data_IF_280803314888
#
_entry.id   IF_280803314888
#
_cell.length_a   1.000
_cell.length_b   1.000
_cell.length_c   1.000
_cell.angle_alpha   90.00
_cell.angle_beta   90.00
_cell.angle_gamma   90.00
#
_symmetry.space_group_name_H-M   'P 1'
#
loop_
_entity.id
_entity.type
_entity.pdbx_description
1 polymer ?
#
# COMPACT_ATOMS: atom_id res chain seq x y z
N UNK A 1 -8.64 11.37 -16.63
CA UNK A 1 -7.40 11.79 -15.96
C UNK A 1 -7.86 12.53 -14.77
N UNK A 2 -8.36 13.12 -14.26
CA UNK A 2 -9.05 14.10 -12.92
C UNK A 2 -9.06 12.55 -11.65
N UNK A 3 -10.11 11.51 -12.09
CA UNK A 3 -10.32 10.46 -11.63
C UNK A 3 -9.12 9.62 -10.87
N UNK A 4 -8.26 9.63 -12.27
CA UNK A 4 -6.89 9.24 -11.87
C UNK A 4 -6.12 9.90 -10.36
N UNK A 5 -5.99 11.09 -10.86
CA UNK A 5 -5.25 12.20 -9.60
C UNK A 5 -6.16 12.17 -8.46
N UNK A 6 -7.42 11.93 -8.53
CA UNK A 6 -8.03 12.00 -7.38
C UNK A 6 -7.56 10.99 -6.55
N UNK A 7 -7.20 9.74 -7.14
CA UNK A 7 -7.51 8.23 -6.28
C UNK A 7 -6.08 8.23 -5.95
N UNK A 8 -4.82 8.42 -6.73
CA UNK A 8 -3.17 8.92 -6.73
C UNK A 8 -3.46 9.73 -5.45
N UNK A 9 -3.83 10.99 -4.90
CA UNK A 9 -3.85 11.39 -3.54
C UNK A 9 -4.58 10.84 -3.06
N UNK A 10 -5.04 9.79 -2.66
CA UNK A 10 -6.15 9.16 -1.44
C UNK A 10 -5.51 8.20 -1.00
N UNK A 11 -4.86 7.21 -2.23
CA UNK A 11 -3.77 6.63 -1.95
C UNK A 11 -2.16 6.73 -1.36
N UNK A 12 -1.65 7.59 -1.78
CA UNK A 12 -0.82 8.57 -1.18
C UNK A 12 -1.04 9.14 0.48
N UNK A 13 -2.24 9.47 0.29
CA UNK A 13 -2.76 9.41 1.86
C UNK A 13 -2.79 8.62 2.28
N UNK A 14 -3.31 7.58 2.65
CA UNK A 14 -3.45 6.65 3.42
C UNK A 14 -1.90 5.47 3.76
N UNK A 15 -1.28 5.93 2.24
CA UNK A 15 0.14 4.73 2.19
C UNK A 15 1.45 5.81 3.38
N UNK A 16 0.91 7.18 3.46
CA UNK A 16 1.46 8.12 4.04
C UNK A 16 1.46 7.86 5.96
N UNK A 17 0.00 7.05 6.37
CA UNK A 17 -0.40 7.63 7.07
C UNK A 17 -0.01 6.28 7.76
N UNK A 18 0.20 4.79 6.79
CA UNK A 18 0.97 3.69 7.33
C UNK A 18 2.65 3.53 7.46
N UNK A 19 2.66 4.51 6.81
CA UNK A 19 4.74 4.20 7.01
C UNK A 19 5.01 5.59 8.02
N UNK A 20 3.92 6.80 8.29
CA UNK A 20 4.85 7.73 9.15
C UNK A 20 4.26 7.18 11.04
N UNK A 21 2.87 6.41 11.06
CA UNK A 21 2.33 6.04 12.04
C UNK A 21 3.47 5.76 13.18
N UNK A 22 4.56 4.95 13.11
CA UNK A 22 5.59 4.23 14.29
C UNK A 22 6.69 5.73 14.74
N UNK A 23 6.77 6.52 13.57
CA UNK A 23 8.01 7.61 13.91
C UNK A 23 7.26 8.79 14.59
N UNK A 24 6.03 9.08 14.18
CA UNK A 24 5.44 9.69 15.49
C UNK A 24 4.66 9.47 16.43
N UNK A 25 4.28 8.28 15.88
CA UNK A 25 3.85 7.78 17.67
C UNK A 25 4.92 7.42 19.00
N UNK A 26 6.20 7.15 18.20
CA UNK A 26 7.52 7.32 19.22
C UNK A 26 8.12 8.58 19.21
N UNK A 27 7.34 9.88 18.82
CA UNK A 27 7.76 11.12 18.80
C UNK A 27 9.21 11.35 18.25
N UNK A 28 9.72 10.87 17.54
CA UNK A 28 11.01 10.83 17.03
C UNK A 28 11.32 12.49 15.82
N UNK A 29 10.01 12.23 15.19
CA UNK A 29 9.77 13.06 14.37
C UNK A 29 8.48 13.54 14.72
N UNK A 30 8.15 14.97 14.07
CA UNK A 30 6.87 15.95 14.04
C UNK A 30 5.79 15.78 13.58
N UNK A 31 4.57 15.73 13.24
CA UNK A 31 3.91 15.17 12.03
C UNK A 31 3.83 15.60 10.75
N UNK A 32 4.00 17.30 11.06
CA UNK A 32 4.62 17.71 10.09
C UNK A 32 5.69 17.37 9.12
N UNK A 33 7.12 16.85 9.57
CA UNK A 33 8.24 16.37 9.18
C UNK A 33 8.19 15.04 9.06
N UNK A 34 7.21 14.27 9.68
CA UNK A 34 7.33 12.39 9.21
C UNK A 34 6.01 13.11 7.57
N UNK A 35 5.19 13.51 7.14
CA UNK A 35 4.75 13.90 6.35
C UNK A 35 5.43 14.32 5.24
N UNK A 36 6.66 15.38 5.28
CA UNK A 36 7.06 15.84 4.68
C UNK A 36 8.37 14.54 3.69
N UNK A 37 8.93 13.50 4.86
CA UNK A 37 9.79 12.57 4.86
C UNK A 37 8.44 11.42 3.83
N UNK A 38 7.46 11.43 4.07
CA UNK A 38 6.68 10.45 3.53
C UNK A 38 6.66 10.79 2.12
N UNK A 39 6.09 11.84 1.84
CA UNK A 39 5.72 13.11 0.42
C UNK A 39 7.23 12.49 -0.28
N UNK A 40 8.51 13.00 0.21
CA UNK A 40 9.82 12.38 -0.84
C UNK A 40 9.74 11.24 -1.07
N UNK A 41 9.86 10.40 0.06
CA UNK A 41 10.38 9.00 -0.85
C UNK A 41 9.06 8.03 -1.58
N UNK A 42 7.79 8.81 -1.46
CA UNK A 42 7.08 8.58 -2.13
C UNK A 42 6.84 9.05 -3.75
N UNK A 43 7.25 10.15 -3.17
CA UNK A 43 7.77 10.81 -4.81
C UNK A 43 9.07 9.72 -5.34
N UNK A 44 10.14 9.64 -4.94
CA UNK A 44 11.61 8.90 -5.08
C UNK A 44 10.79 7.60 -5.40
N UNK A 45 10.15 7.21 -5.06
CA UNK A 45 9.69 5.42 -5.44
C UNK A 45 9.09 5.30 -6.61
N UNK A 46 8.05 6.25 -6.55
CA UNK A 46 7.02 6.38 -8.06
C UNK A 46 8.09 6.37 -9.24
N UNK A 47 9.05 7.26 -8.51
CA UNK A 47 9.92 7.73 -10.24
C UNK A 47 11.55 6.65 -10.51
N UNK A 48 11.78 6.33 -9.44
CA UNK A 48 12.87 5.31 -8.95
C UNK A 48 13.28 3.79 -9.17
N UNK A 49 12.21 3.06 -8.80
CA UNK A 49 11.97 1.88 -8.52
C UNK A 49 10.80 1.00 -9.70
N UNK A 50 10.26 1.79 -10.45
CA UNK A 50 9.77 1.04 -11.58
C UNK A 50 8.07 0.73 -10.80
N UNK A 51 7.07 0.87 -12.16
CA UNK A 51 5.52 0.57 -11.86
C UNK A 51 5.32 -0.98 -12.12
N UNK A 52 5.29 -1.70 -11.31
CA UNK A 52 5.30 -3.04 -11.08
C UNK A 52 3.75 -3.24 -10.99
N UNK A 53 2.53 -2.59 -10.19
CA UNK A 53 2.18 -2.44 -9.82
C UNK A 53 1.03 -1.92 -10.94
N UNK A 54 1.29 -1.31 -11.82
CA UNK A 54 0.65 -0.54 -12.79
C UNK A 54 0.59 -1.86 -13.95
N UNK A 55 2.11 -2.26 -14.14
CA UNK A 55 1.91 -3.33 -15.34
C UNK A 55 0.80 -4.73 -15.03
N UNK A 56 1.20 -5.01 -13.81
CA UNK A 56 0.12 -5.85 -13.45
C UNK A 56 -1.40 -6.20 -13.60
N UNK A 57 -1.89 -4.75 -12.88
CA UNK A 57 -2.92 -4.10 -13.86
C UNK A 57 -3.35 -3.82 -15.30
N UNK A 58 -2.48 -3.09 -15.42
CA UNK A 58 -2.80 -2.64 -16.80
C UNK A 58 -2.64 -4.22 -18.18
N UNK A 59 -2.33 -5.15 -17.31
CA UNK A 59 -2.08 -6.09 -18.64
C UNK A 59 -1.88 -7.18 -17.68
N UNK A 60 -3.12 -8.40 -17.80
CA UNK A 60 -3.51 -9.55 -17.26
C UNK A 60 -3.87 -10.35 -16.62
N UNK A 61 -4.86 -9.57 -15.91
CA UNK A 61 -5.93 -9.38 -14.91
C UNK A 61 -7.63 -9.42 -15.81
N UNK A 62 -7.26 -8.42 -16.27
CA UNK A 62 -8.36 -8.54 -17.68
C UNK A 62 -8.71 -8.34 -19.01
N UNK A 63 -9.58 -9.05 -19.48
CA UNK A 63 -9.28 -9.29 -21.28
C UNK A 63 -9.43 -7.92 -21.77
N UNK A 64 -8.38 -7.38 -22.03
CA UNK A 64 -8.32 -5.69 -22.68
C UNK A 64 -9.27 -5.76 -23.57
N UNK A 65 -9.72 -6.21 -23.96
CA UNK A 65 -10.54 -6.53 -25.65
C UNK A 65 -11.94 -5.45 -24.25
N UNK A 66 -12.19 -5.89 -23.11
CA UNK A 66 -13.60 -5.04 -22.69
C UNK A 66 -13.32 -3.77 -21.92
N UNK A 67 -11.75 -3.64 -21.44
CA UNK A 67 -11.48 -2.99 -21.21
C UNK A 67 -10.99 -1.60 -21.86
N UNK A 68 -12.30 -0.53 -21.26
CA UNK A 68 -12.62 0.95 -21.88
C UNK A 68 -12.74 2.36 -21.27
N UNK A 69 -12.53 3.11 -21.64
CA UNK A 69 -12.48 4.17 -20.41
C UNK A 69 -14.05 4.33 -19.46
N UNK A 70 -14.65 3.73 -19.54
CA UNK A 70 -15.69 3.33 -18.75
C UNK A 70 -15.53 2.51 -17.51
N UNK A 71 -15.44 1.58 -17.90
CA UNK A 71 -14.84 0.61 -17.24
C UNK A 71 -13.59 1.36 -16.41
N UNK A 72 -12.43 1.65 -16.93
CA UNK A 72 -11.30 2.49 -16.04
C UNK A 72 -12.19 3.40 -14.95
N UNK A 73 -12.71 4.32 -15.59
CA UNK A 73 -13.78 5.17 -14.85
C UNK A 73 -14.22 4.99 -13.26
N UNK A 74 -15.45 3.57 -14.10
CA UNK A 74 -16.01 3.26 -13.28
C UNK A 74 -14.88 1.80 -11.84
N UNK A 75 -14.11 1.61 -12.11
CA UNK A 75 -13.24 0.47 -11.41
C UNK A 75 -12.26 2.32 -10.53
N UNK A 76 -11.71 3.21 -11.40
CA UNK A 76 -11.42 4.25 -9.92
C UNK A 76 -12.38 4.63 -8.81
N UNK A 77 -13.90 4.98 -9.52
CA UNK A 77 -14.72 5.37 -8.84
C UNK A 77 -14.93 5.17 -7.42
N UNK A 78 -15.12 3.65 -7.70
CA UNK A 78 -15.61 2.37 -6.82
C UNK A 78 -14.07 2.34 -5.76
N UNK A 79 -12.82 2.47 -6.80
CA UNK A 79 -11.98 1.99 -5.54
C UNK A 79 -11.91 3.26 -4.77
N UNK A 80 -11.95 4.89 -5.00
CA UNK A 80 -11.95 5.73 -4.36
C UNK A 80 -12.81 6.08 -3.24
N UNK A 81 -14.45 5.54 -3.42
CA UNK A 81 -15.49 5.27 -2.80
C UNK A 81 -15.31 4.16 -1.47
N UNK A 82 -14.32 2.93 -2.24
CA UNK A 82 -14.07 2.44 -0.96
C UNK A 82 -12.87 2.99 0.28
N UNK A 83 -12.11 3.36 -0.57
CA UNK A 83 -10.91 4.71 0.28
C UNK A 83 -11.20 5.25 1.28
N UNK A 84 -12.60 6.48 0.62
CA UNK A 84 -12.91 6.91 1.37
C UNK A 84 -13.68 6.69 2.53
N UNK A 85 -14.62 5.61 2.50
CA UNK A 85 -15.61 4.88 3.04
C UNK A 85 -14.42 4.20 4.11
N UNK A 86 -13.64 3.70 4.25
CA UNK A 86 -12.69 3.33 5.01
C UNK A 86 -12.03 4.03 5.94
N UNK A 87 -11.54 4.92 5.53
CA UNK A 87 -10.72 6.22 5.90
C UNK A 87 -12.06 6.94 6.89
N UNK A 88 -13.20 7.00 6.33
CA UNK A 88 -14.35 7.43 7.15
C UNK A 88 -14.46 7.27 8.80
N UNK A 89 -14.69 5.56 8.24
CA UNK A 89 -14.24 4.40 9.52
C UNK A 89 -13.28 4.09 10.17
N UNK A 90 -11.32 5.09 9.76
CA UNK A 90 -9.88 4.42 10.63
C UNK A 90 -10.02 3.14 9.97
N UNK A 91 -10.72 2.54 9.56
CA UNK A 91 -10.60 1.20 8.70
C UNK A 91 -9.06 0.95 7.83
N UNK A 92 -7.84 0.39 8.68
CA UNK A 92 -6.85 0.01 7.69
C UNK A 92 -7.08 -0.65 6.72
N UNK A 93 -6.93 -0.11 5.44
CA UNK A 93 -7.00 -0.65 4.12
C UNK A 93 -6.15 -0.93 3.11
N UNK A 94 -6.24 -1.61 2.54
CA UNK A 94 -5.06 -1.35 1.03
C UNK A 94 -5.43 -0.92 -0.13
N UNK A 95 -5.39 0.49 -0.77
CA UNK A 95 -5.59 0.97 -1.80
C UNK A 95 -5.77 0.21 -3.08
N UNK A 96 -4.66 -0.27 -3.30
CA UNK A 96 -4.20 -1.41 -4.08
C UNK A 96 -4.99 -2.47 -4.33
N UNK A 97 -5.59 -3.01 -3.55
CA UNK A 97 -7.04 -4.12 -4.03
C UNK A 97 -7.97 -3.60 -3.58
N UNK A 98 -8.28 -2.26 -3.31
CA UNK A 98 -9.63 -1.57 -3.72
C UNK A 98 -9.43 -1.03 -5.26
N UNK A 99 -8.52 -0.63 -6.05
CA UNK A 99 -8.58 -0.55 -7.08
C UNK A 99 -8.01 -1.78 -7.93
N UNK A 100 -7.85 -2.90 -7.57
CA UNK A 100 -7.85 -4.18 -8.53
C UNK A 100 -9.50 -4.79 -8.28
N UNK A 101 -10.17 -4.68 -7.06
CA UNK A 101 -11.45 -4.85 -6.77
C UNK A 101 -12.12 -3.77 -7.53
N UNK A 102 -12.64 -2.86 -7.81
CA UNK A 102 -13.00 -1.55 -8.56
C UNK A 102 -12.93 -2.20 -9.91
N UNK A 103 -11.64 -2.44 -10.44
CA UNK A 103 -11.04 -2.72 -11.57
C UNK A 103 -11.73 -4.05 -11.92
N UNK A 104 -11.75 -4.93 -11.20
CA UNK A 104 -12.83 -6.46 -11.80
C UNK A 104 -14.26 -5.94 -11.82
N UNK A 105 -14.36 -5.60 -10.44
CA UNK A 105 -15.82 -5.42 -10.85
C UNK A 105 -16.71 -4.64 -11.63
N UNK A 106 -16.02 -3.62 -12.31
CA UNK A 106 -16.34 -2.75 -13.22
C UNK A 106 -16.58 -3.55 -14.81
N UNK A 107 -15.23 -4.40 -14.99
CA UNK A 107 -14.93 -5.08 -15.72
C UNK A 107 -16.30 -6.25 -15.82
N UNK A 108 -16.20 -6.79 -15.07
CA UNK A 108 -17.65 -7.99 -14.71
C UNK A 108 -19.46 -7.22 -15.24
N UNK A 109 -19.21 -5.82 -14.58
CA UNK A 109 -20.60 -5.23 -14.76
C UNK A 109 -20.84 -5.14 -16.40
N UNK A 110 -19.71 -4.76 -17.20
CA UNK A 110 -19.79 -4.92 -18.60
C UNK A 110 -20.02 -5.86 -19.19
N UNK A 111 -18.73 -7.22 -19.34
CA UNK A 111 -18.66 -8.02 -20.14
C UNK A 111 -19.20 -9.47 -19.31
N UNK A 112 -19.61 -9.24 -18.46
CA UNK A 112 -19.58 -10.82 -17.49
C UNK A 112 -18.09 -10.93 -16.75
N UNK A 113 -18.38 -12.41 -15.97
CA UNK A 113 -17.35 -12.96 -15.21
C UNK A 113 -16.28 -13.60 -16.31
N UNK A 114 -16.65 -13.83 -17.47
CA UNK A 114 -15.54 -14.80 -18.20
C UNK A 114 -14.72 -13.45 -18.93
N UNK A 115 -14.45 -12.62 -18.57
CA UNK A 115 -14.01 -11.16 -18.43
C UNK A 115 -12.21 -11.17 -17.58
N UNK A 116 -12.86 -12.29 -16.73
CA UNK A 116 -11.48 -12.46 -15.64
C UNK A 116 -10.63 -13.62 -16.32
N UNK A 117 -9.13 -13.31 -15.95
CA UNK A 117 -7.88 -13.90 -16.65
C UNK A 117 -7.38 -14.53 -15.19
N UNK A 118 -7.53 -15.65 -15.10
CA UNK A 118 -7.42 -16.35 -13.45
C UNK A 118 -6.14 -16.73 -13.30
N UNK A 119 -5.17 -16.61 -14.40
CA UNK A 119 -3.68 -16.28 -14.07
C UNK A 119 -2.79 -15.29 -13.48
N UNK A 120 -4.12 -14.33 -13.82
CA UNK A 120 -3.44 -12.65 -13.62
C UNK A 120 -3.35 -12.55 -12.50
N UNK A 121 -4.24 -13.24 -11.46
CA UNK A 121 -5.12 -12.59 -9.89
C UNK A 121 -4.29 -14.06 -9.19
N UNK A 122 -3.67 -15.37 -9.60
CA UNK A 122 -2.76 -15.96 -8.52
C UNK A 122 -1.85 -15.22 -8.03
N UNK A 123 -1.33 -14.58 -8.53
CA UNK A 123 -0.34 -14.11 -7.76
C UNK A 123 -0.53 -13.00 -6.90
N UNK A 124 -1.26 -12.06 -7.06
CA UNK A 124 -1.73 -10.71 -6.49
C UNK A 124 -2.87 -11.40 -4.76
N UNK A 125 -3.43 -12.15 -4.99
CA UNK A 125 -4.07 -13.36 -4.68
C UNK A 125 -3.58 -13.83 -3.10
N UNK A 126 -2.18 -14.79 -3.71
CA UNK A 126 -1.38 -15.22 -2.83
C UNK A 126 -0.72 -14.48 -2.15
N UNK A 127 0.18 -13.43 -2.91
CA UNK A 127 0.51 -12.58 -1.76
C UNK A 127 -0.34 -11.56 -0.73
N UNK A 128 -1.72 -11.58 -1.27
CA UNK A 128 -2.49 -10.96 0.35
C UNK A 128 -2.30 -11.43 1.52
N UNK A 129 -1.83 -12.83 1.20
CA UNK A 129 -2.05 -13.58 3.04
C UNK A 129 -0.33 -13.76 2.97
N UNK A 130 0.20 -14.23 2.04
CA UNK A 130 1.62 -14.05 2.40
C UNK A 130 2.35 -12.93 2.90
N UNK A 131 2.03 -11.74 2.48
CA UNK A 131 2.93 -10.79 2.53
C UNK A 131 2.86 -10.23 3.75
N UNK A 132 1.64 -10.26 4.93
CA UNK A 132 1.26 -10.27 5.98
C UNK A 132 2.35 -10.87 7.07
N UNK A 133 2.25 -12.22 6.81
CA UNK A 133 2.78 -13.46 7.65
C UNK A 133 4.28 -13.20 7.13
N UNK A 134 4.63 -12.81 5.97
CA UNK A 134 6.45 -12.68 5.58
C UNK A 134 6.86 -11.56 6.46
N UNK A 135 6.24 -10.51 6.35
CA UNK A 135 6.21 -9.27 7.08
C UNK A 135 5.83 -9.18 8.78
N UNK A 136 5.92 -9.82 9.28
CA UNK A 136 5.31 -10.45 10.57
C UNK A 136 6.71 -11.24 11.43
N UNK A 137 7.20 -12.61 10.34
CA UNK A 137 7.83 -13.36 10.57
C UNK A 137 9.68 -12.42 10.45
N UNK A 138 9.81 -11.50 9.54
CA UNK A 138 10.95 -10.81 9.37
C UNK A 138 10.95 -9.80 10.20
N UNK A 139 9.66 -9.42 10.81
CA UNK A 139 9.77 -8.29 12.00
C UNK A 139 10.33 -8.72 13.37
N UNK A 140 9.50 -10.01 13.54
CA UNK A 140 9.95 -10.86 14.57
C UNK A 140 11.65 -11.11 14.49
N UNK A 141 11.98 -11.42 13.17
CA UNK A 141 13.38 -12.24 13.67
C UNK A 141 14.32 -10.57 13.82
N UNK A 142 14.02 -9.73 13.27
CA UNK A 142 14.44 -8.53 13.05
C UNK A 142 14.77 -7.86 15.16
N UNK A 143 13.69 -8.06 15.55
CA UNK A 143 13.62 -7.57 17.18
C UNK A 143 14.27 -8.53 17.71
N UNK A 144 13.92 -9.60 17.24
CA UNK A 144 14.70 -10.76 18.28
C UNK A 144 16.26 -10.38 18.02
N UNK A 145 16.96 -9.92 17.03
CA UNK A 145 18.42 -10.32 16.40
C UNK A 145 18.75 -9.04 17.55
N UNK A 146 17.77 -7.68 16.99
CA UNK A 146 18.36 -6.77 18.02
C UNK A 146 18.24 -7.10 19.31
N UNK A 147 17.13 -6.96 19.92
CA UNK A 147 17.47 -7.52 21.58
C UNK A 147 18.82 -8.54 21.56
N UNK A 148 18.97 -9.74 20.91
CA UNK A 148 19.87 -10.17 21.44
C UNK A 148 21.27 -9.37 21.30
N UNK A 149 21.95 -8.64 20.16
CA UNK A 149 22.89 -7.63 19.96
C UNK A 149 23.15 -7.00 21.22
N UNK A 150 21.94 -6.73 21.58
CA UNK A 150 22.21 -5.69 22.70
C UNK A 150 22.27 -6.26 24.33
N UNK A 151 21.42 -7.50 24.31
CA UNK A 151 21.22 -8.05 25.48
C UNK A 151 22.56 -8.10 26.94
N UNK A 152 23.72 -7.77 26.79
CA UNK A 152 24.80 -7.70 27.28
C UNK A 152 25.34 -5.90 27.65
N UNK A 153 24.27 -5.26 26.87
CA UNK A 153 24.79 -3.47 27.63
C UNK A 153 24.07 -3.20 28.23
N UNK A 154 24.79 -2.64 29.05
CA UNK A 154 24.24 -1.64 30.30
C UNK A 154 23.21 -0.92 29.81
N UNK A 155 21.96 -0.84 30.56
CA UNK A 155 20.49 0.19 30.09
C UNK A 155 21.50 1.24 29.38
N UNK A 156 22.06 2.01 30.22
CA UNK A 156 22.59 3.48 30.51
C UNK A 156 23.66 3.91 28.84
N UNK A 157 24.30 2.70 28.40
CA UNK A 157 25.45 2.65 27.46
C UNK A 157 24.17 2.79 26.12
N UNK A 158 23.07 1.96 26.22
CA UNK A 158 21.90 1.51 25.55
C UNK A 158 21.67 3.06 25.41
N UNK A 159 20.63 3.72 26.32
CA UNK A 159 20.18 5.17 26.14
C UNK A 159 20.68 6.17 25.25
N UNK A 160 22.23 6.06 25.62
CA UNK A 160 23.63 7.23 25.39
C UNK A 160 23.46 7.29 23.67
N UNK A 161 23.12 6.01 22.76
CA UNK A 161 22.83 6.16 21.57
C UNK A 161 21.14 6.19 21.27
N UNK A 162 20.50 5.60 22.06
CA UNK A 162 18.77 5.30 21.48
C UNK A 162 17.98 6.49 21.73
N UNK A 163 18.14 7.61 22.99
CA UNK A 163 17.73 8.43 23.29
C UNK A 163 18.05 10.10 22.41
N UNK A 164 19.20 9.86 22.05
CA UNK A 164 19.88 11.09 20.88
C UNK A 164 19.08 11.30 19.33
N UNK A 165 18.31 9.95 18.57
CA UNK A 165 17.39 9.78 17.76
C UNK A 165 16.62 10.38 17.64
#
# INVERSE_FOLDING_TARGET
>A
MFTALVFDFLNGFHDAANSIATVVSTRVLSPGQAVLWAAFFNFVAAFGFGVGVAKTVGAGMIDIKAVDSKVIFAGLFGAIAWNVVTWVFGLPTSSSHALIGGYAGSAVAKAGFGVIIPSGWTKTLLFIVLSPVIGMILGACLMTLTLWIFRGTKPSRVDKYFRRV
#
